data_IF_388995252152
#
_entry.id   IF_388995252152
#
_cell.length_a   1.000
_cell.length_b   1.000
_cell.length_c   1.000
_cell.angle_alpha   90.00
_cell.angle_beta   90.00
_cell.angle_gamma   90.00
#
_symmetry.space_group_name_H-M   'P 1'
#
loop_
_entity.id
_entity.type
_entity.pdbx_description
1 polymer ?
#
# COMPACT_ATOMS: atom_id res chain seq x y z
N UNK A 1 46.34 39.88 9.76
CA UNK A 1 45.44 38.91 10.52
C UNK A 1 43.64 38.86 10.07
N UNK A 2 42.93 40.42 9.71
CA UNK A 2 42.29 40.70 9.19
C UNK A 2 41.43 39.48 7.61
N UNK A 3 42.95 39.18 6.82
CA UNK A 3 42.37 38.57 5.78
C UNK A 3 42.17 37.07 5.95
N UNK A 4 42.24 36.60 6.84
CA UNK A 4 41.64 35.25 7.16
C UNK A 4 40.04 35.27 7.77
N UNK A 5 39.70 36.44 8.23
CA UNK A 5 38.38 36.11 8.43
C UNK A 5 37.69 36.40 7.58
N UNK A 6 38.10 37.77 6.41
CA UNK A 6 37.14 38.02 5.58
C UNK A 6 36.68 36.94 4.46
N UNK A 7 37.65 36.04 4.49
CA UNK A 7 37.49 35.11 3.27
C UNK A 7 36.91 33.63 3.70
N UNK A 8 36.31 33.76 5.43
CA UNK A 8 35.66 32.58 6.11
C UNK A 8 34.10 33.33 5.59
N UNK A 9 33.82 34.66 5.89
CA UNK A 9 32.49 35.15 5.78
C UNK A 9 31.59 34.73 4.15
N UNK A 10 32.39 34.70 3.15
CA UNK A 10 31.84 34.87 1.99
C UNK A 10 31.47 33.06 1.70
N UNK A 11 32.33 32.57 2.12
CA UNK A 11 32.18 30.37 2.18
C UNK A 11 30.90 30.21 3.08
N UNK A 12 30.02 31.13 3.84
CA UNK A 12 29.12 30.33 4.83
C UNK A 12 28.20 30.56 3.90
N UNK A 13 27.55 31.87 2.93
CA UNK A 13 26.14 31.60 2.59
C UNK A 13 26.24 30.74 1.49
N UNK A 14 27.17 30.54 1.25
CA UNK A 14 27.57 28.86 -0.17
C UNK A 14 27.13 27.52 0.75
N UNK A 15 27.46 27.07 1.76
CA UNK A 15 27.33 25.92 2.52
C UNK A 15 26.11 25.87 2.84
N UNK A 16 25.81 27.19 3.50
CA UNK A 16 24.28 27.45 4.21
C UNK A 16 23.24 26.70 3.01
N UNK A 17 22.98 27.02 1.90
CA UNK A 17 22.64 26.93 0.33
C UNK A 17 22.53 25.08 -0.14
N UNK A 18 23.90 24.49 0.36
CA UNK A 18 23.93 23.26 -0.13
C UNK A 18 23.33 22.55 1.09
N UNK A 19 23.40 22.77 2.39
CA UNK A 19 22.43 22.18 3.68
C UNK A 19 21.37 22.07 2.74
N UNK A 20 20.37 22.82 2.24
CA UNK A 20 19.06 22.98 2.00
C UNK A 20 18.86 22.12 0.90
N UNK A 21 19.40 21.45 -0.24
CA UNK A 21 19.27 21.19 -1.56
C UNK A 21 19.40 19.85 -0.96
N UNK A 22 19.63 18.88 -0.01
CA UNK A 22 19.43 17.59 -0.13
C UNK A 22 18.40 16.83 0.40
N UNK A 23 17.41 17.52 0.30
CA UNK A 23 15.63 17.46 0.85
C UNK A 23 14.84 16.17 -0.08
N UNK A 24 15.70 16.06 -1.34
CA UNK A 24 15.02 15.59 -2.74
C UNK A 24 15.59 14.63 -3.60
N UNK A 25 16.12 13.38 -2.83
CA UNK A 25 16.43 12.31 -3.32
C UNK A 25 16.04 11.09 -2.28
N UNK A 26 14.46 11.25 -2.03
CA UNK A 26 14.37 9.38 -1.61
C UNK A 26 12.76 9.03 -2.48
N UNK A 27 12.97 9.53 -3.63
CA UNK A 27 12.24 8.98 -4.57
C UNK A 27 12.28 7.01 -4.53
N UNK A 28 12.22 6.47 -3.69
CA UNK A 28 11.80 4.93 -3.66
C UNK A 28 11.59 4.46 -4.64
N UNK A 29 12.11 3.68 -5.64
CA UNK A 29 11.76 3.15 -6.73
C UNK A 29 10.35 2.43 -6.87
N UNK A 30 9.63 3.35 -6.84
CA UNK A 30 7.93 2.97 -7.21
C UNK A 30 7.46 1.80 -8.35
N UNK A 31 8.41 2.12 -9.27
CA UNK A 31 8.64 1.39 -10.91
C UNK A 31 8.28 -0.02 -10.76
N UNK A 32 9.31 -0.86 -10.23
CA UNK A 32 9.16 -1.98 -9.54
C UNK A 32 7.86 -2.11 -9.08
N UNK A 33 7.68 -1.79 -8.45
CA UNK A 33 6.55 -2.53 -7.61
C UNK A 33 5.05 -2.09 -8.24
N UNK A 34 4.89 -1.10 -9.15
CA UNK A 34 4.06 -0.90 -10.20
C UNK A 34 3.86 -1.87 -11.09
N UNK A 35 5.00 -1.87 -11.53
CA UNK A 35 5.13 -3.27 -12.38
C UNK A 35 4.70 -4.42 -11.83
N UNK A 36 4.62 -4.92 -10.44
CA UNK A 36 5.10 -6.15 -10.32
C UNK A 36 2.80 -6.26 -9.99
N UNK A 37 2.81 -5.14 -9.39
CA UNK A 37 1.08 -4.72 -9.39
C UNK A 37 0.27 -5.48 -10.41
N UNK A 38 1.09 -4.60 -11.41
CA UNK A 38 0.48 -5.03 -12.89
C UNK A 38 0.54 -6.77 -13.36
N UNK A 39 1.84 -7.37 -13.19
CA UNK A 39 1.81 -8.66 -13.46
C UNK A 39 0.84 -9.00 -12.31
N UNK A 40 0.63 -8.84 -11.25
CA UNK A 40 -0.48 -9.57 -10.36
C UNK A 40 -1.55 -9.42 -10.95
N UNK A 41 -2.43 -8.06 -11.40
CA UNK A 41 -3.15 -7.62 -12.00
C UNK A 41 -3.85 -9.01 -13.41
N UNK A 42 -2.91 -9.21 -14.01
CA UNK A 42 -3.30 -10.08 -15.12
C UNK A 42 -2.97 -11.11 -14.33
N UNK A 43 -2.25 -12.26 -13.79
CA UNK A 43 -2.31 -13.61 -13.08
C UNK A 43 -3.67 -13.47 -12.44
N UNK A 44 -4.50 -12.26 -12.22
CA UNK A 44 -5.64 -12.89 -11.28
C UNK A 44 -6.58 -12.84 -12.34
N UNK A 45 -6.65 -11.89 -13.49
CA UNK A 45 -7.87 -11.77 -14.64
C UNK A 45 -7.96 -13.05 -15.05
N UNK A 46 -6.85 -13.60 -15.28
CA UNK A 46 -6.58 -14.57 -15.93
C UNK A 46 -6.99 -15.67 -15.38
N UNK A 47 -6.94 -16.02 -14.06
CA UNK A 47 -7.61 -17.00 -13.09
C UNK A 47 -9.46 -16.94 -13.23
N UNK A 48 -9.58 -15.12 -13.12
CA UNK A 48 -10.93 -15.17 -13.43
C UNK A 48 -11.89 -15.62 -14.52
N UNK A 49 -11.35 -15.72 -15.85
CA UNK A 49 -12.01 -15.81 -16.84
C UNK A 49 -11.73 -17.09 -17.38
N UNK A 50 -10.81 -18.06 -17.03
CA UNK A 50 -9.95 -19.46 -17.25
C UNK A 50 -10.07 -20.90 -16.23
N UNK A 51 -10.38 -20.48 -14.98
CA UNK A 51 -10.41 -21.34 -13.96
C UNK A 51 -11.63 -21.38 -13.11
N UNK A 52 -12.53 -22.35 -13.36
CA UNK A 52 -13.94 -22.67 -12.79
C UNK A 52 -13.75 -22.66 -11.65
N UNK A 53 -14.40 -22.27 -10.60
CA UNK A 53 -14.18 -22.51 -9.56
C UNK A 53 -14.76 -24.35 -9.01
N UNK A 54 -14.52 -25.09 -9.45
CA UNK A 54 -15.21 -26.28 -8.82
C UNK A 54 -14.34 -26.98 -7.66
N UNK A 55 -13.05 -26.65 -7.42
CA UNK A 55 -11.91 -27.26 -6.51
C UNK A 55 -11.97 -26.25 -5.55
N UNK A 56 -11.45 -26.96 -4.48
CA UNK A 56 -11.32 -25.87 -3.30
C UNK A 56 -9.71 -24.73 -3.27
N UNK A 57 -9.03 -25.61 -4.04
CA UNK A 57 -7.46 -24.97 -4.33
C UNK A 57 -7.47 -23.91 -5.09
N UNK A 58 -8.46 -24.27 -6.45
CA UNK A 58 -9.36 -22.91 -7.31
C UNK A 58 -9.37 -21.49 -6.67
N UNK A 59 -10.28 -21.84 -5.60
CA UNK A 59 -11.17 -20.99 -4.77
C UNK A 59 -10.08 -20.33 -3.55
N UNK A 60 -9.34 -20.69 -3.16
CA UNK A 60 -7.97 -20.38 -2.13
C UNK A 60 -7.13 -19.68 -3.00
N UNK A 61 -6.94 -20.27 -4.26
CA UNK A 61 -6.08 -19.96 -5.20
C UNK A 61 -5.91 -18.03 -6.00
N UNK A 62 -7.49 -17.89 -5.81
CA UNK A 62 -8.33 -17.06 -6.85
C UNK A 62 -7.76 -15.93 -5.17
N UNK A 63 -8.71 -16.17 -4.09
CA UNK A 63 -8.78 -15.24 -2.62
C UNK A 63 -7.34 -15.16 -2.76
N UNK A 64 -6.47 -15.82 -2.93
CA UNK A 64 -5.00 -15.32 -1.97
C UNK A 64 -4.14 -14.51 -3.43
N UNK A 65 -4.51 -14.68 -4.53
CA UNK A 65 -4.02 -13.89 -5.55
C UNK A 65 -4.72 -12.74 -5.45
N UNK A 66 -6.06 -12.61 -5.46
CA UNK A 66 -6.91 -11.29 -5.48
C UNK A 66 -6.36 -10.34 -4.17
N UNK A 67 -5.93 -11.43 -3.10
CA UNK A 67 -5.49 -10.48 -1.49
C UNK A 67 -4.14 -9.80 -1.65
N UNK A 68 -3.00 -10.20 -2.07
CA UNK A 68 -1.63 -10.27 -2.87
C UNK A 68 -1.75 -9.10 -3.91
N UNK A 69 -2.66 -9.20 -4.75
CA UNK A 69 -3.15 -7.82 -5.66
C UNK A 69 -3.81 -7.15 -4.90
N UNK A 70 -4.57 -6.83 -4.36
CA UNK A 70 -5.58 -5.64 -3.68
C UNK A 70 -4.18 -5.22 -2.59
N UNK A 71 -3.52 -5.83 -1.69
CA UNK A 71 -2.22 -5.21 -1.11
C UNK A 71 -1.34 -4.90 -1.50
N UNK A 72 -0.43 -4.98 -2.47
CA UNK A 72 0.13 -4.34 -3.74
C UNK A 72 -0.27 -2.99 -3.72
N UNK A 73 -1.62 -2.85 -4.41
CA UNK A 73 -2.06 -1.83 -5.33
C UNK A 73 -2.22 -0.44 -4.21
N UNK A 74 -2.62 -0.92 -3.19
CA UNK A 74 -3.21 -0.10 -1.78
C UNK A 74 -2.23 0.42 -0.85
N UNK A 75 -0.72 -0.89 -0.67
CA UNK A 75 0.08 0.03 -0.31
C UNK A 75 0.91 0.52 -1.25
N UNK A 76 0.91 0.20 -2.65
CA UNK A 76 1.26 1.61 -3.54
C UNK A 76 0.77 3.16 -3.38
N UNK A 77 -0.91 2.40 -3.04
CA UNK A 77 -1.32 3.61 -3.40
C UNK A 77 -1.70 4.45 -2.04
N UNK A 78 -1.29 4.25 -0.89
CA UNK A 78 -1.33 5.00 0.56
C UNK A 78 0.10 5.09 0.69
N UNK A 79 1.54 4.50 -0.27
CA UNK A 79 2.42 4.37 0.41
C UNK A 79 2.69 4.13 1.63
N UNK A 80 1.82 2.88 2.12
CA UNK A 80 2.58 2.74 3.81
C UNK A 80 1.45 1.30 3.58
N UNK A 81 2.86 0.19 3.75
CA UNK A 81 2.05 -0.86 3.80
C UNK A 81 1.26 -1.46 4.90
N UNK A 82 0.84 -0.81 6.05
CA UNK A 82 0.38 -0.89 7.18
C UNK A 82 -1.41 -0.54 6.45
N UNK A 83 -1.69 0.50 6.03
CA UNK A 83 -2.99 1.41 5.71
C UNK A 83 -3.19 0.24 4.33
N UNK A 84 -2.13 -0.16 3.18
CA UNK A 84 -2.60 -1.68 2.52
C UNK A 84 -3.16 -2.16 2.86
N UNK A 85 -2.41 -3.68 3.80
CA UNK A 85 -2.81 -4.55 4.61
C UNK A 85 -4.37 -4.69 5.32
N UNK A 86 -4.53 -3.26 6.01
CA UNK A 86 -5.99 -3.31 6.69
C UNK A 86 -6.97 -3.09 5.09
N UNK A 87 -6.75 -2.00 4.08
CA UNK A 87 -7.41 -2.27 3.15
C UNK A 87 -8.06 -3.52 2.62
N UNK A 88 -7.11 -3.86 1.77
CA UNK A 88 -7.00 -5.60 1.32
C UNK A 88 -7.54 -6.64 1.89
N UNK A 89 -7.42 -6.66 3.43
CA UNK A 89 -7.95 -7.47 4.26
C UNK A 89 -9.65 -7.27 4.11
N UNK A 90 -9.76 -5.78 4.57
CA UNK A 90 -11.42 -5.50 4.55
C UNK A 90 -12.02 -6.13 3.40
N UNK A 91 -11.37 -5.70 2.21
CA UNK A 91 -11.93 -5.98 0.79
C UNK A 91 -12.13 -7.77 0.19
N UNK A 92 -10.85 -8.41 0.78
CA UNK A 92 -11.12 -9.58 0.72
C UNK A 92 -12.10 -10.45 1.90
N UNK A 93 -12.35 -9.81 2.63
CA UNK A 93 -13.65 -10.28 4.15
C UNK A 93 -14.49 -10.45 3.42
N UNK A 94 -15.26 -9.17 2.77
CA UNK A 94 -16.02 -8.83 2.12
C UNK A 94 -16.47 -9.96 1.36
N UNK A 95 -15.81 -9.68 0.52
CA UNK A 95 -15.94 -10.78 -0.97
C UNK A 95 -16.15 -12.07 -0.17
N UNK A 96 -15.13 -12.85 0.69
CA UNK A 96 -15.54 -13.87 1.16
C UNK A 96 -17.19 -14.10 1.79
N UNK A 97 -17.92 -13.38 2.67
CA UNK A 97 -18.84 -13.32 3.38
C UNK A 97 -19.70 -13.17 1.85
N UNK A 98 -19.58 -12.05 1.31
CA UNK A 98 -20.64 -12.39 -0.15
C UNK A 98 -20.84 -14.02 -0.83
N UNK A 99 -19.36 -14.41 -0.85
CA UNK A 99 -19.48 -15.73 -1.31
C UNK A 99 -19.83 -16.84 -0.24
N UNK A 100 -20.01 -16.90 0.27
CA UNK A 100 -20.34 -17.82 1.59
C UNK A 100 -22.10 -17.52 1.92
N UNK A 101 -22.39 -16.45 1.17
CA UNK A 101 -24.12 -15.41 1.08
C UNK A 101 -24.28 -15.31 2.40
N UNK A 102 -23.33 -15.22 3.26
CA UNK A 102 -23.47 -14.45 5.00
C UNK A 102 -23.42 -13.28 4.92
N UNK A 103 -23.33 -12.29 3.87
CA UNK A 103 -23.24 -10.77 3.48
C UNK A 103 -24.22 -9.84 3.88
N UNK A 104 -24.96 -10.38 5.16
CA UNK A 104 -26.22 -9.59 5.50
C UNK A 104 -25.30 -7.83 5.69
N UNK A 105 -26.76 -7.48 5.51
CA UNK A 105 -26.22 -5.74 5.74
C UNK A 105 -25.46 -5.95 7.61
N UNK A 106 -26.30 -6.41 8.43
CA UNK A 106 -25.40 -6.03 10.02
C UNK A 106 -24.32 -6.92 9.95
N UNK A 107 -23.39 -7.94 8.89
CA UNK A 107 -22.43 -8.33 9.14
C UNK A 107 -21.15 -7.50 8.49
N UNK A 108 -22.00 -6.84 7.63
CA UNK A 108 -21.19 -5.55 6.57
C UNK A 108 -20.89 -4.47 7.92
N UNK A 109 -21.70 -4.05 8.65
CA UNK A 109 -22.05 -2.80 9.39
C UNK A 109 -20.49 -3.50 10.42
N UNK A 110 -21.07 -4.58 10.92
CA UNK A 110 -19.75 -4.78 12.15
C UNK A 110 -18.45 -4.61 11.67
N UNK A 111 -18.52 -5.52 10.10
CA UNK A 111 -16.51 -5.52 9.84
C UNK A 111 -16.51 -4.04 9.29
N UNK A 112 -17.65 -3.34 8.78
CA UNK A 112 -16.59 -1.84 8.87
C UNK A 112 -16.44 -1.15 10.34
N UNK A 113 -17.66 -1.13 11.09
CA UNK A 113 -16.95 -0.51 12.55
C UNK A 113 -15.64 -1.14 12.99
N UNK A 114 -15.32 -2.67 13.04
CA UNK A 114 -14.29 -3.16 13.00
C UNK A 114 -12.96 -2.55 12.53
N UNK A 115 -13.08 -2.30 11.00
CA UNK A 115 -11.97 -1.63 10.27
C UNK A 115 -11.62 -0.19 10.71
N UNK A 116 -12.89 0.96 10.30
CA UNK A 116 -12.79 1.97 11.22
C UNK A 116 -11.85 2.24 12.90
N UNK A 117 -12.36 1.12 13.68
CA UNK A 117 -11.47 1.05 15.18
C UNK A 117 -10.34 0.69 14.62
N UNK A 118 -10.12 -0.21 14.03
CA UNK A 118 -8.24 -0.33 13.72
C UNK A 118 -7.63 0.64 12.81
N UNK A 119 -8.50 1.20 12.30
CA UNK A 119 -7.99 2.51 11.27
C UNK A 119 -7.77 3.86 12.41
N UNK A 120 -8.56 4.01 13.53
CA UNK A 120 -8.69 5.18 14.39
C UNK A 120 -7.19 4.56 15.21
N UNK A 121 -6.69 3.05 15.87
CA UNK A 121 -6.40 2.88 16.48
C UNK A 121 -4.73 3.42 16.04
N UNK A 122 -4.67 2.64 15.18
CA UNK A 122 -2.87 3.13 13.83
C UNK A 122 -3.16 4.48 13.90
N UNK A 123 -4.30 5.09 13.29
CA UNK A 123 -3.95 6.95 13.24
C UNK A 123 -3.54 7.63 14.33
N UNK A 124 -3.32 6.52 15.48
CA UNK A 124 -3.07 7.73 17.02
C UNK A 124 -1.84 7.17 17.75
N UNK A 125 -1.14 6.43 16.96
CA UNK A 125 -0.19 5.76 17.56
C UNK A 125 0.65 6.34 16.08
#
# INVERSE_FOLDING_TARGET
>A
MKEKEFSREKDQPKQLIRRTLNFRQRRKNFFPTLLLAILFWLGWSLILFKVPPENLLSILGFFSLLFATLFLTSALLFANSRRGLITALFFVLVLIFRYYQIGNFLNLMILLAIFVALELFFSKQ
#
